data_IF_641332299293
#
_entry.id   IF_641332299293
#
_cell.length_a   1.000
_cell.length_b   1.000
_cell.length_c   1.000
_cell.angle_alpha   90.00
_cell.angle_beta   90.00
_cell.angle_gamma   90.00
#
_symmetry.space_group_name_H-M   'P 1'
#
loop_
_entity.id
_entity.type
_entity.pdbx_description
1 polymer ?
#
# COMPACT_ATOMS: atom_id res chain seq x y z
N UNK A 1 12.51 -15.41 -14.16
CA UNK A 1 10.97 -15.57 -13.59
C UNK A 1 10.22 -14.91 -14.89
N UNK A 2 9.41 -16.08 -15.79
CA UNK A 2 8.60 -15.42 -16.95
C UNK A 2 7.01 -14.75 -15.87
N UNK A 3 6.63 -14.08 -17.03
CA UNK A 3 5.21 -13.51 -16.72
C UNK A 3 3.95 -14.52 -15.97
N UNK A 4 3.96 -15.33 -16.65
CA UNK A 4 3.01 -17.19 -15.96
C UNK A 4 3.77 -17.16 -15.05
N UNK A 5 4.59 -17.55 -14.34
CA UNK A 5 5.03 -17.10 -13.21
C UNK A 5 4.77 -16.71 -12.33
N UNK A 6 4.78 -15.62 -12.33
CA UNK A 6 4.19 -14.59 -11.70
C UNK A 6 2.71 -14.61 -10.88
N UNK A 7 2.19 -15.05 -12.50
CA UNK A 7 0.62 -14.52 -12.28
C UNK A 7 0.07 -16.06 -11.65
N UNK A 8 1.08 -17.25 -11.81
CA UNK A 8 0.48 -18.52 -10.78
C UNK A 8 1.13 -17.91 -9.87
N UNK A 9 1.87 -17.78 -9.33
CA UNK A 9 2.15 -17.08 -7.78
C UNK A 9 1.22 -16.13 -7.12
N UNK A 10 0.90 -15.25 -7.94
CA UNK A 10 -0.15 -14.68 -7.56
C UNK A 10 -1.56 -15.16 -7.37
N UNK A 11 -1.90 -16.14 -7.93
CA UNK A 11 -3.39 -16.46 -7.85
C UNK A 11 -3.51 -17.62 -6.49
N UNK A 12 -1.91 -18.44 -6.68
CA UNK A 12 -1.91 -19.51 -5.25
C UNK A 12 -1.79 -18.37 -4.23
N UNK A 13 -1.30 -17.17 -3.79
CA UNK A 13 -1.32 -16.80 -3.06
C UNK A 13 -2.79 -15.99 -2.40
N UNK A 14 -3.54 -15.37 -3.39
CA UNK A 14 -4.91 -15.36 -3.48
C UNK A 14 -5.77 -16.41 -2.39
N UNK A 15 -5.43 -17.61 -3.20
CA UNK A 15 -6.00 -18.98 -2.89
C UNK A 15 -5.64 -18.90 -1.21
N UNK A 16 -4.28 -19.20 -1.22
CA UNK A 16 -4.01 -19.47 0.38
C UNK A 16 -4.81 -18.46 1.57
N UNK A 17 -4.85 -16.95 1.14
CA UNK A 17 -5.67 -15.87 2.08
C UNK A 17 -6.68 -16.20 1.63
N UNK A 18 -7.94 -16.74 1.02
CA UNK A 18 -8.97 -17.06 0.81
C UNK A 18 -9.18 -18.30 2.06
N UNK A 19 -8.50 -19.24 2.01
CA UNK A 19 -8.62 -20.37 2.40
C UNK A 19 -8.06 -20.11 4.23
N UNK A 20 -7.15 -19.49 4.12
CA UNK A 20 -6.94 -18.73 5.94
C UNK A 20 -8.40 -18.13 6.49
N UNK A 21 -8.71 -17.54 5.47
CA UNK A 21 -9.90 -16.67 6.50
C UNK A 21 -11.39 -17.20 5.69
N UNK A 22 -11.32 -18.71 5.30
CA UNK A 22 -12.35 -19.11 4.79
C UNK A 22 -13.54 -19.04 6.00
N UNK A 23 -13.59 -18.97 6.77
CA UNK A 23 -14.33 -18.62 8.22
C UNK A 23 -14.69 -17.26 8.53
N UNK A 24 -14.07 -15.85 7.99
CA UNK A 24 -14.04 -14.88 8.04
C UNK A 24 -14.28 -14.20 6.31
N UNK A 25 -14.74 -14.90 5.94
CA UNK A 25 -14.67 -14.63 3.94
C UNK A 25 -15.21 -13.06 4.17
N UNK A 26 -16.48 -12.64 4.88
CA UNK A 26 -17.28 -11.27 4.62
C UNK A 26 -16.51 -10.29 5.11
N UNK A 27 -15.69 -10.66 5.74
CA UNK A 27 -14.47 -9.28 6.25
C UNK A 27 -13.49 -9.47 5.51
N UNK A 28 -13.00 -10.45 5.11
CA UNK A 28 -12.03 -9.92 3.89
C UNK A 28 -12.77 -9.49 2.90
N UNK A 29 -13.80 -10.13 2.50
CA UNK A 29 -14.11 -9.09 1.24
C UNK A 29 -14.55 -7.49 1.23
N UNK A 30 -14.63 -7.52 2.54
CA UNK A 30 -15.12 -5.66 2.96
C UNK A 30 -13.54 -4.89 3.46
N UNK A 31 -12.71 -5.71 3.89
CA UNK A 31 -11.53 -5.31 4.01
C UNK A 31 -10.81 -4.60 2.55
N UNK A 32 -10.97 -5.79 1.42
CA UNK A 32 -10.61 -5.71 -0.07
C UNK A 32 -11.33 -4.95 -0.80
N UNK A 33 -12.53 -4.62 -0.44
CA UNK A 33 -13.01 -3.38 -1.39
C UNK A 33 -13.10 -2.25 -0.48
N UNK A 34 -13.49 -2.07 1.32
CA UNK A 34 -12.94 -0.84 1.23
C UNK A 34 -10.86 -0.18 1.31
N UNK A 35 -10.43 -1.26 0.86
CA UNK A 35 -8.47 -1.26 0.40
C UNK A 35 -8.91 -0.55 -1.01
N UNK A 36 -9.46 -0.96 -1.87
CA UNK A 36 -9.78 -0.64 -3.34
C UNK A 36 -10.20 0.39 -3.44
N UNK A 37 -10.88 1.46 -2.88
CA UNK A 37 -11.60 2.91 -2.63
C UNK A 37 -10.12 3.59 -2.16
N UNK A 38 -9.31 3.31 -1.23
CA UNK A 38 -8.62 3.91 -1.06
C UNK A 38 -7.02 3.86 -2.07
N UNK A 39 -7.07 3.01 -2.36
CA UNK A 39 -5.81 2.64 -3.83
C UNK A 39 -6.45 3.75 -4.53
N UNK A 40 -7.40 3.80 -5.31
CA UNK A 40 -8.12 4.59 -6.30
C UNK A 40 -8.10 6.02 -5.61
N UNK A 41 -8.19 6.34 -4.55
CA UNK A 41 -8.22 7.59 -4.05
C UNK A 41 -6.73 8.56 -3.94
N UNK A 42 -5.75 7.42 -3.41
CA UNK A 42 -4.45 8.09 -2.93
C UNK A 42 -3.32 7.11 -3.45
N UNK A 43 -3.16 6.44 -4.14
CA UNK A 43 -2.45 5.51 -4.78
C UNK A 43 -2.59 6.05 -6.27
N UNK A 44 -3.71 6.02 -7.35
CA UNK A 44 -3.11 6.51 -8.74
C UNK A 44 -2.60 7.70 -9.01
N UNK A 45 -1.96 7.55 -9.56
CA UNK A 45 -1.05 8.53 -10.13
C UNK A 45 -1.13 8.70 -11.45
N UNK A 46 -0.97 10.19 -12.05
CA UNK A 46 -1.20 10.66 -13.12
C UNK A 46 -0.15 9.71 -14.47
N UNK A 47 0.46 8.49 -13.84
CA UNK A 47 1.11 7.33 -14.72
C UNK A 47 0.97 6.19 -14.56
N UNK A 48 0.30 5.67 -13.38
CA UNK A 48 0.26 4.51 -12.77
C UNK A 48 -1.30 4.21 -12.45
N UNK A 49 -2.15 3.20 -12.71
CA UNK A 49 -3.95 3.30 -12.85
C UNK A 49 -4.21 1.66 -12.94
N UNK A 50 -5.42 1.56 -12.36
CA UNK A 50 -5.86 0.26 -12.46
C UNK A 50 -5.64 -0.86 -10.83
N UNK A 51 -4.38 -0.17 -10.15
CA UNK A 51 -3.61 -0.27 -9.41
C UNK A 51 -4.30 -2.02 -8.78
N UNK A 52 -3.24 -2.93 -8.49
CA UNK A 52 -3.54 -4.24 -8.30
C UNK A 52 -3.38 -4.63 -6.83
N UNK A 53 -3.89 -4.64 -6.13
CA UNK A 53 -3.89 -5.36 -4.86
C UNK A 53 -3.52 -6.61 -5.35
N UNK A 54 -1.16 -6.63 -4.58
CA UNK A 54 -1.17 -8.27 -4.58
C UNK A 54 -0.08 -9.08 -3.15
N UNK A 55 -1.13 -10.07 -3.30
CA UNK A 55 -0.44 -10.94 -2.03
C UNK A 55 0.96 -10.99 -1.54
N UNK A 56 1.70 -10.50 -0.92
CA UNK A 56 2.88 -10.05 -0.59
C UNK A 56 3.27 -11.46 0.62
N UNK A 57 2.63 -12.45 1.42
CA UNK A 57 2.85 -13.26 1.98
C UNK A 57 1.31 -13.85 2.37
N UNK A 58 1.07 -14.85 3.33
CA UNK A 58 -0.47 -15.45 3.48
C UNK A 58 -1.00 -14.41 4.23
N UNK A 59 -0.31 -13.29 5.23
CA UNK A 59 -1.14 -12.56 6.03
C UNK A 59 -1.37 -11.00 5.72
N UNK A 60 -0.43 -10.76 4.18
CA UNK A 60 0.26 -9.45 4.12
C UNK A 60 -0.43 -8.80 2.55
N UNK A 61 -1.18 -8.13 2.27
CA UNK A 61 -1.76 -7.41 1.34
C UNK A 61 -0.99 -6.27 0.75
N UNK A 62 -0.29 -6.32 -0.09
CA UNK A 62 -0.01 -5.16 -0.75
C UNK A 62 -0.43 -4.56 -1.87
N UNK A 63 -0.06 -2.81 -2.32
CA UNK A 63 -0.15 -2.49 -3.13
C UNK A 63 0.95 -1.64 -3.80
N UNK A 64 1.23 -1.37 -4.38
CA UNK A 64 2.45 -0.33 -5.05
C UNK A 64 2.07 0.53 -5.88
N UNK A 65 2.40 1.30 -6.40
CA UNK A 65 2.29 2.48 -7.68
C UNK A 65 3.85 3.83 -7.73
N UNK A 66 3.37 3.81 -9.22
CA UNK A 66 4.98 4.50 -9.57
C UNK A 66 4.60 6.01 -10.18
N UNK A 67 4.81 7.22 -9.75
CA UNK A 67 4.64 8.43 -10.10
C UNK A 67 6.10 8.86 -10.77
N UNK A 68 6.09 8.82 -12.26
CA UNK A 68 7.47 9.52 -12.97
C UNK A 68 6.92 11.09 -13.52
N UNK A 69 5.95 10.87 -13.12
CA UNK A 69 5.63 12.81 -13.54
C UNK A 69 6.14 13.63 -12.08
N UNK A 70 7.68 14.45 -11.67
CA UNK A 70 7.97 14.61 -10.59
C UNK A 70 7.63 15.87 -10.27
N UNK A 71 6.66 16.76 -10.89
CA UNK A 71 5.77 17.52 -11.38
C UNK A 71 4.81 17.57 -10.26
N UNK A 72 4.12 16.36 -10.31
CA UNK A 72 2.92 15.98 -9.32
C UNK A 72 2.90 14.82 -8.44
N UNK A 73 4.26 14.42 -7.92
CA UNK A 73 5.27 14.35 -6.40
C UNK A 73 5.89 14.98 -5.88
N UNK A 74 6.13 16.23 -6.38
CA UNK A 74 6.25 17.85 -5.65
C UNK A 74 4.93 17.95 -5.15
N UNK A 75 3.80 17.52 -5.20
CA UNK A 75 2.24 18.25 -4.53
C UNK A 75 2.17 17.78 -3.03
N UNK A 76 3.34 16.86 -2.52
CA UNK A 76 2.83 16.38 -1.12
C UNK A 76 2.76 17.06 -0.54
N UNK A 77 3.15 17.66 0.93
CA UNK A 77 2.44 18.48 1.79
C UNK A 77 3.72 18.29 2.91
N UNK A 78 4.15 17.19 2.96
CA UNK A 78 5.38 16.78 3.84
C UNK A 78 6.64 17.23 3.27
N UNK A 79 7.24 18.24 3.71
CA UNK A 79 8.35 18.91 3.75
C UNK A 79 9.44 17.81 3.79
N UNK A 80 9.95 16.65 4.39
CA UNK A 80 10.84 15.83 4.16
C UNK A 80 10.93 15.04 3.47
N UNK A 81 9.65 14.41 2.70
CA UNK A 81 9.55 13.75 1.80
C UNK A 81 9.64 14.99 0.50
N UNK A 82 9.41 15.66 0.52
CA UNK A 82 9.16 16.54 -0.57
C UNK A 82 10.85 17.34 -1.25
N UNK A 83 11.59 17.35 -0.22
CA UNK A 83 12.67 17.37 -0.04
C UNK A 83 13.96 16.60 -0.75
N UNK A 84 13.68 15.42 -0.37
CA UNK A 84 13.91 14.05 -0.84
C UNK A 84 13.41 13.74 -2.02
N UNK A 85 12.20 14.10 -2.80
CA UNK A 85 12.04 13.71 -4.21
C UNK A 85 12.81 14.62 -4.96
N UNK A 86 12.88 16.07 -4.53
CA UNK A 86 13.72 17.22 -5.16
C UNK A 86 15.24 16.75 -5.65
N UNK A 87 15.52 16.09 -4.46
CA UNK A 87 16.97 15.19 -4.17
C UNK A 87 17.00 14.20 -5.58
N UNK A 88 16.19 13.43 -5.26
CA UNK A 88 15.67 12.76 -6.64
C UNK A 88 16.16 13.07 -7.76
N UNK A 89 15.21 13.98 -8.01
CA UNK A 89 15.32 14.95 -9.44
C UNK A 89 17.05 15.47 -9.71
N UNK A 90 17.23 15.96 -9.17
CA UNK A 90 18.15 16.75 -9.26
C UNK A 90 19.56 15.45 -9.19
N UNK A 91 19.22 14.73 -8.68
CA UNK A 91 20.86 13.68 -8.71
C UNK A 91 20.61 12.49 -9.83
N UNK A 92 19.35 12.74 -10.19
CA UNK A 92 18.98 11.82 -11.44
C UNK A 92 18.99 11.86 -12.71
N UNK A 93 19.54 11.91 -14.26
CA UNK A 93 19.35 12.35 -15.13
C UNK A 93 17.79 11.87 -15.54
N UNK A 94 17.05 12.56 -16.35
CA UNK A 94 15.65 12.98 -16.94
C UNK A 94 15.42 11.25 -17.79
N UNK A 95 16.96 11.69 -18.21
CA UNK A 95 16.85 9.73 -19.32
C UNK A 95 16.88 8.46 -19.16
N UNK A 96 17.11 8.81 -17.09
CA UNK A 96 16.69 7.06 -16.52
C UNK A 96 15.25 7.24 -15.68
N UNK A 97 14.44 8.32 -16.21
CA UNK A 97 13.01 8.21 -15.58
C UNK A 97 13.05 8.17 -14.50
N UNK A 98 13.49 8.99 -13.53
CA UNK A 98 13.18 8.87 -11.97
C UNK A 98 11.82 8.73 -11.74
N UNK A 99 11.39 7.79 -10.49
CA UNK A 99 10.23 7.52 -10.21
C UNK A 99 10.16 7.83 -8.78
N UNK A 100 9.24 8.37 -7.97
CA UNK A 100 8.79 7.98 -6.67
C UNK A 100 7.45 6.65 -6.79
N UNK A 101 7.94 5.85 -5.94
CA UNK A 101 7.17 4.93 -5.39
C UNK A 101 6.38 4.64 -4.15
N UNK A 102 4.87 4.62 -4.58
CA UNK A 102 4.09 4.40 -2.83
C UNK A 102 3.33 3.15 -2.68
N UNK A 103 3.32 2.90 -1.53
CA UNK A 103 2.62 1.24 -1.07
C UNK A 103 2.17 1.81 -0.03
N UNK A 104 0.56 0.73 -0.04
CA UNK A 104 -0.09 0.61 1.01
C UNK A 104 -0.16 -0.83 1.43
N UNK A 105 0.64 -1.08 2.67
CA UNK A 105 0.51 -2.40 2.57
C UNK A 105 -0.53 -2.89 4.01
N UNK A 106 -1.08 -3.79 4.15
CA UNK A 106 -1.97 -4.30 4.82
C UNK A 106 -1.92 -5.57 5.93
N UNK A 107 -0.94 -5.77 6.81
CA UNK A 107 -1.20 -7.33 7.03
C UNK A 107 -2.02 -7.51 8.23
N UNK A 108 -2.46 -8.56 8.06
CA UNK A 108 -3.82 -9.41 8.85
C UNK A 108 -2.48 -10.33 10.14
N UNK A 109 -2.59 -9.87 11.28
CA UNK A 109 -2.46 -10.41 12.31
C UNK A 109 -3.46 -11.35 12.62
N UNK A 110 -4.23 -10.61 12.88
CA UNK A 110 -5.86 -11.71 13.44
C UNK A 110 -6.94 -11.32 12.95
N UNK A 111 -7.62 -11.58 12.26
CA UNK A 111 -8.94 -12.09 11.62
C UNK A 111 -10.53 -12.69 11.91
N UNK A 112 -10.82 -12.13 13.22
CA UNK A 112 -11.76 -13.26 13.61
C UNK A 112 -13.04 -12.45 13.13
N UNK A 113 -13.99 -12.68 13.74
CA UNK A 113 -15.66 -11.83 13.36
C UNK A 113 -15.67 -11.63 14.51
N UNK A 114 -15.44 -11.72 16.05
CA UNK A 114 -15.62 -10.82 17.26
C UNK A 114 -14.36 -10.01 18.03
N UNK A 115 -13.34 -10.34 17.20
CA UNK A 115 -11.90 -9.73 16.86
C UNK A 115 -10.93 -9.98 16.08
N UNK A 116 -9.61 -8.70 16.02
CA UNK A 116 -9.09 -9.05 15.38
C UNK A 116 -7.87 -7.86 15.43
N UNK A 117 -6.93 -7.85 14.97
CA UNK A 117 -6.18 -7.04 14.49
C UNK A 117 -4.83 -6.56 13.02
N UNK A 118 -5.29 -5.46 12.07
CA UNK A 118 -4.42 -5.17 11.35
C UNK A 118 -3.66 -3.98 11.70
N UNK A 119 -2.64 -4.21 10.61
CA UNK A 119 -1.63 -3.60 10.34
C UNK A 119 -1.77 -2.64 9.12
N UNK A 120 -1.92 -1.18 8.94
CA UNK A 120 -1.91 -0.20 7.80
C UNK A 120 -0.66 0.52 7.90
N UNK A 121 0.36 0.07 6.70
CA UNK A 121 1.41 0.67 6.27
C UNK A 121 1.31 1.52 5.07
N UNK A 122 1.34 3.14 5.34
CA UNK A 122 1.36 4.04 3.95
C UNK A 122 2.89 4.09 3.82
N UNK A 123 3.41 4.43 2.43
CA UNK A 123 4.96 4.44 2.34
C UNK A 123 4.95 5.31 1.17
N UNK A 124 5.98 6.63 0.92
CA UNK A 124 6.19 6.86 0.06
C UNK A 124 7.94 6.47 -0.13
N UNK A 125 8.22 6.58 -1.25
CA UNK A 125 10.00 5.99 -1.37
C UNK A 125 10.68 6.61 -2.57
N UNK A 126 11.38 7.50 -2.35
CA UNK A 126 12.52 7.91 -3.84
C UNK A 126 13.77 7.61 -3.85
N UNK A 127 14.00 6.42 -3.46
CA UNK A 127 15.76 5.72 -3.19
C UNK A 127 15.52 5.04 -4.58
N UNK A 128 15.38 5.49 -5.63
CA UNK A 128 15.22 5.41 -7.29
C UNK A 128 16.87 4.97 -7.22
N UNK A 129 16.67 3.91 -7.94
CA UNK A 129 16.22 2.74 -8.85
C UNK A 129 16.03 1.23 -7.74
N UNK A 130 16.29 1.61 -6.93
CA UNK A 130 16.19 0.09 -6.30
C UNK A 130 15.34 0.25 -5.08
N UNK A 131 14.78 1.41 -4.65
CA UNK A 131 14.06 1.48 -3.55
C UNK A 131 14.01 0.86 -2.43
N UNK A 132 14.98 0.33 -2.15
CA UNK A 132 16.03 -0.16 -0.92
C UNK A 132 15.65 0.92 0.13
N UNK A 133 14.67 0.24 1.24
CA UNK A 133 14.93 0.54 2.31
C UNK A 133 15.97 1.12 3.27
N UNK A 134 17.17 0.22 3.07
CA UNK A 134 18.25 0.59 3.59
C UNK A 134 19.38 1.58 3.50
N UNK A 135 18.44 2.30 2.36
CA UNK A 135 19.24 3.97 2.15
C UNK A 135 18.74 4.74 2.76
N UNK A 136 17.49 5.03 3.70
CA UNK A 136 16.75 5.71 4.46
C UNK A 136 16.16 6.61 3.39
N UNK A 137 15.55 6.09 2.27
CA UNK A 137 15.37 7.47 1.13
C UNK A 137 13.61 7.48 0.77
N UNK A 138 12.64 6.91 2.60
CA UNK A 138 11.55 6.75 2.36
C UNK A 138 10.79 7.33 3.49
N UNK A 139 9.53 7.41 3.34
CA UNK A 139 8.67 7.82 5.16
C UNK A 139 7.69 6.62 4.85
N UNK A 140 7.27 6.35 6.16
CA UNK A 140 5.99 5.28 5.99
C UNK A 140 5.65 5.70 7.43
N UNK A 141 4.43 5.67 7.09
CA UNK A 141 3.41 6.10 8.38
C UNK A 141 2.77 4.33 8.72
N UNK A 142 2.70 4.02 9.82
CA UNK A 142 1.54 2.59 10.17
C UNK A 142 0.58 3.08 11.47
N UNK A 143 -0.18 2.55 11.56
CA UNK A 143 -1.52 2.40 12.16
C UNK A 143 -1.94 1.44 11.98
N UNK A 144 -2.49 0.75 13.38
CA UNK A 144 -2.68 -0.10 14.05
C UNK A 144 -4.13 -0.23 14.36
N UNK A 145 -5.18 -1.49 13.76
CA UNK A 145 -6.56 -1.32 13.85
C UNK A 145 -6.84 -2.37 14.77
N UNK A 146 -7.25 -2.50 15.86
CA UNK A 146 -7.47 -3.82 16.81
C UNK A 146 -9.11 -3.31 16.86
N UNK A 147 -9.69 -4.38 16.69
CA UNK A 147 -11.54 -4.61 16.94
C UNK A 147 -11.94 -5.74 18.03
N UNK A 148 -13.15 -5.70 18.98
CA UNK A 148 -13.29 -6.97 19.77
C UNK A 148 -15.07 -6.79 19.13
N UNK A 149 -15.01 -6.04 17.92
CA UNK A 149 -16.72 -6.76 17.47
C UNK A 149 -16.86 -6.49 16.15
N UNK A 150 -17.53 -6.87 15.31
CA UNK A 150 -18.48 -6.56 14.01
C UNK A 150 -17.99 -4.97 13.65
N UNK A 151 -19.05 -4.39 14.78
CA UNK A 151 -19.65 -2.73 14.23
C UNK A 151 -18.18 -1.84 14.55
N UNK A 152 -17.21 -2.34 15.85
CA UNK A 152 -16.22 -1.39 15.34
C UNK A 152 -15.44 -1.41 13.73
N UNK A 153 -15.04 -2.73 13.83
CA UNK A 153 -14.51 -3.32 12.17
C UNK A 153 -14.87 -2.57 11.51
N UNK A 154 -16.58 -2.62 11.08
CA UNK A 154 -17.37 -1.68 9.72
C UNK A 154 -17.39 -0.20 9.82
N UNK A 155 -17.23 0.30 10.67
CA UNK A 155 -17.27 1.78 11.45
C UNK A 155 -15.90 2.25 11.06
N UNK A 156 -14.94 1.67 11.63
CA UNK A 156 -13.87 2.29 11.88
C UNK A 156 -12.83 2.12 10.13
N UNK A 157 -12.40 0.93 10.18
CA UNK A 157 -11.60 0.14 9.20
C UNK A 157 -11.71 1.71 8.31
N UNK A 158 -12.53 2.05 7.42
CA UNK A 158 -12.06 3.35 6.76
C UNK A 158 -11.38 4.80 6.85
N UNK A 159 -12.20 4.70 7.96
CA UNK A 159 -11.01 5.78 8.92
C UNK A 159 -9.61 5.44 9.46
N UNK A 160 -9.52 3.97 9.17
CA UNK A 160 -7.43 3.84 10.04
C UNK A 160 -7.16 3.57 8.55
N UNK A 161 -7.76 3.76 7.18
CA UNK A 161 -7.16 3.91 6.10
C UNK A 161 -7.19 5.34 5.80
N UNK A 162 -7.94 6.12 6.04
CA UNK A 162 -7.80 7.25 5.72
C UNK A 162 -6.54 7.91 6.46
N UNK A 163 -6.56 7.90 7.95
CA UNK A 163 -5.21 8.29 9.10
C UNK A 163 -4.30 7.02 8.45
N UNK A 164 -4.09 5.97 7.94
CA UNK A 164 -2.74 6.07 7.59
C UNK A 164 -2.35 6.69 6.28
N UNK A 165 -3.35 6.76 5.25
CA UNK A 165 -2.98 7.76 3.94
C UNK A 165 -3.06 8.73 4.19
N UNK A 166 -3.12 9.49 5.11
CA UNK A 166 -2.51 10.98 5.62
C UNK A 166 -1.04 11.36 4.67
N UNK A 167 -0.57 10.39 5.13
CA UNK A 167 1.18 10.55 4.24
C UNK A 167 1.11 10.90 2.84
N UNK A 168 0.20 10.94 1.95
CA UNK A 168 -0.10 10.62 0.41
C UNK A 168 -0.76 12.43 0.27
N UNK A 169 -0.93 12.86 1.23
CA UNK A 169 -1.82 14.25 1.21
C UNK A 169 -0.59 15.76 1.42
#
# INVERSE_FOLDING_TARGET
MDMNDINNLKKELDIKIHALFKDNQAYLDYLLQTKKNFLYRYLETSTDKDIKIVSSNDKTLLAQSYESNMGDAFKIADAEIKEGIKNLAKSVPREQKPQVQYSLKTTLEDLRGDNGKIVIESKINWGFPEFNDSKGNFKKKQVVFEYHDPNVFRKELALKYEEACELFN
#
